data_IF_956732685281
#
_entry.id   IF_956732685281
#
_cell.length_a   1.000
_cell.length_b   1.000
_cell.length_c   1.000
_cell.angle_alpha   90.00
_cell.angle_beta   90.00
_cell.angle_gamma   90.00
#
_symmetry.space_group_name_H-M   'P 1'
#
loop_
_entity.id
_entity.type
_entity.pdbx_description
1 polymer ?
#
# COMPACT_ATOMS: atom_id res chain seq x y z
N UNK A 1 2.97 1.75 -8.40
CA UNK A 1 1.71 2.56 -8.17
C UNK A 1 1.44 2.72 -6.43
N UNK A 2 2.69 2.97 -5.68
CA UNK A 2 2.46 3.41 -4.64
C UNK A 2 1.96 4.63 -4.00
N UNK A 3 2.46 6.09 -5.20
CA UNK A 3 1.74 7.20 -4.33
C UNK A 3 0.08 6.59 -4.62
N UNK A 4 -0.31 6.62 -5.45
CA UNK A 4 -1.60 6.30 -6.05
C UNK A 4 -2.26 5.54 -4.93
N UNK A 5 -1.64 4.37 -4.29
CA UNK A 5 -2.19 3.48 -3.13
C UNK A 5 -2.15 4.42 -1.99
N UNK A 6 -1.42 5.04 -1.71
CA UNK A 6 -0.98 6.27 -0.36
C UNK A 6 -2.31 7.34 -0.51
N UNK A 7 -2.56 7.69 -1.85
CA UNK A 7 -3.65 8.48 -1.86
C UNK A 7 -5.28 8.14 -1.57
N UNK A 8 -5.11 6.51 -1.90
CA UNK A 8 -6.94 5.92 -1.06
C UNK A 8 -6.75 5.88 0.10
N UNK A 9 -5.44 5.58 0.78
CA UNK A 9 -5.47 5.83 2.08
C UNK A 9 -6.19 7.19 2.47
N UNK A 10 -5.76 8.32 1.95
CA UNK A 10 -5.99 9.84 2.14
C UNK A 10 -7.15 9.57 2.11
N UNK A 11 -8.24 9.12 0.92
CA UNK A 11 -9.77 9.24 0.78
C UNK A 11 -10.14 8.29 1.75
N UNK A 12 -9.74 7.15 1.66
CA UNK A 12 -10.20 6.30 3.37
C UNK A 12 -10.46 7.36 4.60
N UNK A 13 -9.36 7.93 4.74
CA UNK A 13 -8.99 8.72 6.12
C UNK A 13 -10.62 9.14 6.04
N UNK A 14 -10.39 10.40 4.80
CA UNK A 14 -11.80 11.57 4.24
C UNK A 14 -12.67 10.74 4.52
N UNK A 15 -13.63 9.57 4.13
CA UNK A 15 -14.47 8.50 4.55
C UNK A 15 -14.33 8.58 6.00
N UNK A 16 -14.00 8.89 7.12
CA UNK A 16 -13.78 7.67 8.12
C UNK A 16 -13.52 6.36 8.14
N UNK A 17 -12.78 6.46 7.43
CA UNK A 17 -12.49 4.66 7.09
C UNK A 17 -10.86 4.15 7.74
N UNK A 18 -10.53 4.93 9.04
CA UNK A 18 -9.64 4.60 9.52
C UNK A 18 -8.86 3.41 9.61
N UNK A 19 -9.56 2.46 9.98
CA UNK A 19 -9.15 1.18 9.97
C UNK A 19 -8.50 0.83 8.65
N UNK A 20 -9.16 1.36 7.54
CA UNK A 20 -8.78 0.53 6.38
C UNK A 20 -7.39 1.19 5.79
N UNK A 21 -7.63 2.78 6.15
CA UNK A 21 -6.46 4.04 5.57
C UNK A 21 -4.79 3.36 6.32
N UNK A 22 -4.78 2.64 7.99
CA UNK A 22 -4.00 2.30 8.48
C UNK A 22 -3.26 1.25 7.78
N UNK A 23 -4.43 0.07 7.61
CA UNK A 23 -3.51 -0.92 6.92
C UNK A 23 -2.71 -1.34 5.32
N UNK A 24 -3.58 0.26 4.54
CA UNK A 24 -2.81 0.81 3.07
C UNK A 24 -1.44 0.73 3.50
N UNK A 25 -1.66 1.69 4.46
CA UNK A 25 -0.02 2.60 5.17
C UNK A 25 0.65 1.22 5.55
N UNK A 26 0.36 0.54 6.18
CA UNK A 26 1.10 -0.16 7.11
C UNK A 26 1.75 -1.26 5.77
N UNK A 27 0.77 -1.75 5.16
CA UNK A 27 1.51 -2.57 3.83
C UNK A 27 1.86 -2.14 2.74
N UNK A 28 1.94 -0.65 2.70
CA UNK A 28 3.01 0.24 1.93
C UNK A 28 4.29 0.26 2.59
N UNK A 29 4.62 0.61 4.03
CA UNK A 29 5.68 0.52 4.82
C UNK A 29 6.59 -0.67 4.70
N UNK A 30 5.65 -1.99 4.41
CA UNK A 30 6.24 -3.05 5.01
C UNK A 30 6.64 -3.33 3.37
N UNK A 31 6.25 -3.30 2.63
CA UNK A 31 6.91 -3.32 0.78
C UNK A 31 8.08 -2.59 0.84
N UNK A 32 7.69 -1.41 0.91
CA UNK A 32 9.13 -0.53 1.64
C UNK A 32 10.56 -0.72 1.98
N UNK A 33 10.16 -1.24 3.06
CA UNK A 33 11.07 -1.88 3.96
C UNK A 33 11.99 -3.16 3.70
N UNK A 34 11.27 -4.00 2.28
CA UNK A 34 11.48 -5.36 2.18
C UNK A 34 12.33 -4.71 0.51
N UNK A 35 12.16 -3.46 0.79
CA UNK A 35 12.81 -3.30 -1.13
C UNK A 35 14.46 -3.05 -0.89
N UNK A 36 14.57 -3.95 -1.72
CA UNK A 36 16.33 -4.53 -1.84
C UNK A 36 16.69 -3.68 -3.13
N UNK A 37 15.88 -3.19 -4.23
CA UNK A 37 16.42 -2.48 -5.10
C UNK A 37 16.30 -2.83 -6.50
N UNK A 38 15.80 -4.56 -6.39
CA UNK A 38 15.61 -5.02 -8.42
C UNK A 38 14.51 -4.42 -8.47
N UNK A 39 14.54 -4.92 -9.79
CA UNK A 39 13.45 -3.81 -10.55
C UNK A 39 12.12 -4.72 -10.76
N UNK A 40 11.14 -3.80 -10.36
CA UNK A 40 9.69 -4.48 -10.07
C UNK A 40 8.37 -3.64 -11.31
N UNK A 41 7.45 -4.56 -11.33
CA UNK A 41 6.48 -4.21 -12.54
C UNK A 41 5.65 -3.10 -11.72
N UNK A 42 4.87 -2.07 -12.19
CA UNK A 42 3.92 -1.86 -11.46
C UNK A 42 2.82 -2.80 -11.46
N UNK A 43 2.77 -3.83 -11.84
CA UNK A 43 1.51 -4.67 -11.56
C UNK A 43 1.84 -5.67 -10.18
N UNK A 44 3.33 -6.30 -10.04
CA UNK A 44 3.97 -7.00 -9.25
C UNK A 44 4.22 -6.64 -8.06
N UNK A 45 4.39 -4.68 -8.39
CA UNK A 45 4.39 -3.59 -7.05
C UNK A 45 2.66 -3.67 -6.14
N UNK A 46 1.38 -3.77 -7.34
CA UNK A 46 0.65 -3.78 -7.00
C UNK A 46 -0.45 -5.31 -6.21
N UNK A 47 0.28 -6.02 -6.62
CA UNK A 47 0.01 -7.36 -5.85
C UNK A 47 0.82 -7.82 -4.64
N UNK A 48 1.97 -7.41 -4.44
CA UNK A 48 2.48 -7.28 -3.55
C UNK A 48 1.98 -6.32 -2.07
N UNK A 49 1.01 -4.99 -2.54
CA UNK A 49 0.53 -4.16 -1.49
C UNK A 49 -0.73 -5.07 -1.20
N UNK A 50 -1.23 -5.68 -2.30
CA UNK A 50 -2.92 -6.07 -2.24
C UNK A 50 -2.99 -7.34 -1.11
N UNK A 51 -1.60 -8.07 -1.41
CA UNK A 51 -1.36 -9.37 -0.34
C UNK A 51 -1.27 -8.75 1.14
N UNK A 52 -0.44 -7.84 1.35
CA UNK A 52 -0.56 -7.24 2.72
C UNK A 52 -1.60 -6.51 3.44
N UNK A 53 -2.37 -5.72 2.13
CA UNK A 53 -3.24 -5.04 2.95
C UNK A 53 -4.84 -5.92 3.15
N UNK A 54 -4.55 -6.93 2.56
CA UNK A 54 -5.96 -8.25 2.87
C UNK A 54 -5.86 -8.49 4.74
N UNK A 55 -4.65 -8.56 5.26
CA UNK A 55 -4.23 -9.28 6.23
C UNK A 55 -5.15 -8.28 7.38
#
# INVERSE_FOLDING_TARGET
>A
PTATVLSVALLLRHLGHEAQAVRIEDAVTADLAERDGTFRTTEEIGDALAVRAAV
#
